data_IF_352398202716
#
_entry.id   IF_352398202716
#
_cell.length_a   1.000
_cell.length_b   1.000
_cell.length_c   1.000
_cell.angle_alpha   90.00
_cell.angle_beta   90.00
_cell.angle_gamma   90.00
#
_symmetry.space_group_name_H-M   'P 1'
#
loop_
_entity.id
_entity.type
_entity.pdbx_description
1 polymer ?
#
# COMPACT_ATOMS: atom_id res chain seq x y z
N UNK A 1 -9.18 0.91 12.03
CA UNK A 1 -9.20 1.84 11.02
C UNK A 1 -10.26 3.03 11.02
N UNK A 2 -10.26 4.32 11.32
CA UNK A 2 -11.32 4.99 10.76
C UNK A 2 -11.65 4.98 9.10
N UNK A 3 -12.78 4.77 9.08
CA UNK A 3 -13.59 4.71 7.78
C UNK A 3 -13.21 5.80 6.94
N UNK A 4 -12.81 6.85 6.65
CA UNK A 4 -12.37 8.00 6.02
C UNK A 4 -10.71 7.74 5.68
N UNK A 5 -9.71 7.16 6.17
CA UNK A 5 -8.40 6.84 6.18
C UNK A 5 -8.31 5.30 5.24
N UNK A 6 -9.62 4.81 4.83
CA UNK A 6 -9.46 3.72 3.81
C UNK A 6 -10.30 3.69 2.79
N UNK A 7 -9.63 3.70 1.60
CA UNK A 7 -9.76 3.31 0.41
C UNK A 7 -11.18 2.13 0.31
N UNK A 8 -12.00 2.17 -0.25
CA UNK A 8 -13.33 1.10 0.30
C UNK A 8 -14.23 1.15 -1.08
N UNK A 9 -14.21 2.38 -1.75
CA UNK A 9 -15.34 2.22 -3.16
C UNK A 9 -14.54 1.55 -4.61
N UNK A 10 -15.48 0.63 -5.23
CA UNK A 10 -14.44 0.47 -6.62
C UNK A 10 -13.94 1.58 -7.54
N UNK A 11 -15.16 2.56 -7.61
CA UNK A 11 -15.11 3.57 -8.26
C UNK A 11 -13.68 4.10 -7.78
N UNK A 12 -12.82 4.19 -6.91
CA UNK A 12 -12.05 4.75 -5.84
C UNK A 12 -10.41 4.36 -6.32
N UNK A 13 -10.86 3.20 -6.43
CA UNK A 13 -9.78 1.79 -6.42
C UNK A 13 -9.25 2.24 -7.90
N UNK A 14 -10.85 1.67 -9.03
CA UNK A 14 -10.61 2.25 -10.62
C UNK A 14 -9.34 3.64 -11.11
N UNK A 15 -10.04 4.66 -10.12
CA UNK A 15 -8.97 5.69 -10.57
C UNK A 15 -7.95 5.65 -10.11
N UNK A 16 -7.80 5.15 -8.88
CA UNK A 16 -6.04 5.29 -8.23
C UNK A 16 -5.41 4.48 -9.76
N UNK A 17 -5.66 3.36 -9.87
CA UNK A 17 -5.40 2.96 -11.02
C UNK A 17 -5.07 2.97 -12.12
N UNK A 18 -5.74 3.80 -12.77
CA UNK A 18 -5.72 4.33 -14.14
C UNK A 18 -5.18 5.52 -13.89
N UNK A 19 -4.58 6.77 -12.75
CA UNK A 19 -4.77 7.56 -13.39
C UNK A 19 -3.08 8.21 -12.26
N UNK A 20 -2.98 7.16 -11.08
CA UNK A 20 -2.18 6.97 -10.16
C UNK A 20 -0.66 6.56 -10.87
N UNK A 21 -0.17 6.97 -10.55
CA UNK A 21 1.64 6.30 -10.34
C UNK A 21 2.23 5.10 -9.59
N UNK A 22 2.85 3.88 -10.10
CA UNK A 22 2.91 2.92 -9.16
C UNK A 22 4.33 2.57 -9.32
N UNK A 23 4.93 1.80 -8.46
CA UNK A 23 6.11 1.31 -8.50
C UNK A 23 6.00 -0.32 -7.64
N UNK A 24 6.72 -1.68 -8.53
CA UNK A 24 7.16 -2.50 -8.22
C UNK A 24 8.44 -3.02 -7.18
N UNK A 25 8.12 -3.60 -6.39
CA UNK A 25 9.37 -4.12 -5.55
C UNK A 25 8.91 -5.55 -4.82
N UNK A 26 9.75 -6.63 -5.61
CA UNK A 26 9.60 -8.10 -5.15
C UNK A 26 7.67 -8.31 -4.78
N UNK A 27 7.66 -8.38 -3.11
CA UNK A 27 6.19 -9.02 -3.28
C UNK A 27 5.14 -8.03 -3.13
N UNK A 28 5.33 -6.54 -3.46
CA UNK A 28 4.35 -5.40 -3.37
C UNK A 28 4.77 -4.19 -4.76
N UNK A 29 3.33 -4.27 -5.15
CA UNK A 29 3.35 -2.78 -5.83
C UNK A 29 2.26 -2.12 -4.84
N UNK A 30 2.68 -0.55 -5.22
CA UNK A 30 2.40 0.20 -4.70
C UNK A 30 1.55 1.78 -5.74
N UNK A 31 0.34 1.37 -5.79
CA UNK A 31 0.00 2.64 -6.55
C UNK A 31 0.06 4.04 -5.61
N UNK A 32 -0.30 5.14 -6.16
CA UNK A 32 -0.57 6.57 -5.61
C UNK A 32 -1.65 7.46 -6.41
N UNK A 33 -2.06 8.17 -5.38
CA UNK A 33 -2.74 9.31 -6.50
C UNK A 33 -3.00 10.67 -5.39
N UNK A 34 -2.27 11.23 -5.83
CA UNK A 34 -2.90 12.63 -4.90
C UNK A 34 -4.23 13.04 -4.40
N UNK A 35 -5.42 13.12 -3.49
CA UNK A 35 -6.22 13.51 -3.43
C UNK A 35 -6.51 15.16 -2.46
N UNK A 36 -7.85 15.57 -2.64
CA UNK A 36 -8.00 16.48 -2.71
C UNK A 36 -8.41 17.05 -0.57
N UNK A 37 -8.25 16.12 -0.10
CA UNK A 37 -8.58 16.00 1.72
C UNK A 37 -7.68 16.08 2.24
N UNK A 38 -6.18 16.19 1.77
CA UNK A 38 -5.58 16.45 2.61
C UNK A 38 -4.91 15.53 3.93
N UNK A 39 -5.69 14.27 3.36
CA UNK A 39 -5.38 12.98 4.83
C UNK A 39 -5.30 11.65 3.95
N UNK A 40 -4.20 11.05 4.26
CA UNK A 40 -4.17 9.86 3.47
C UNK A 40 -5.07 9.02 3.74
N UNK A 41 -5.05 7.56 2.38
CA UNK A 41 -6.30 6.84 2.57
C UNK A 41 -5.80 5.41 2.09
N UNK A 42 -5.61 4.48 2.48
CA UNK A 42 -5.04 3.17 2.17
C UNK A 42 -5.83 2.36 1.80
N UNK A 43 -5.98 1.71 0.63
CA UNK A 43 -6.48 0.20 -0.04
C UNK A 43 -5.51 -0.87 0.12
N UNK A 44 -5.77 -2.49 0.42
CA UNK A 44 -4.95 -3.07 0.09
C UNK A 44 -5.90 -4.22 -0.51
N UNK A 45 -4.82 -4.71 -1.65
CA UNK A 45 -5.55 -5.54 -2.92
C UNK A 45 -4.46 -7.19 -2.08
N UNK A 46 -5.50 -8.14 -1.72
CA UNK A 46 -5.01 -9.37 -1.94
C UNK A 46 -5.46 -10.46 -2.71
N UNK A 47 -5.47 -10.94 -3.72
CA UNK A 47 -5.64 -11.94 -4.50
C UNK A 47 -6.02 -13.25 -4.14
N UNK A 48 -7.04 -14.16 -4.52
CA UNK A 48 -6.97 -15.05 -3.95
C UNK A 48 -5.95 -16.21 -4.39
N UNK A 49 -5.28 -15.87 -4.99
CA UNK A 49 -4.27 -16.72 -5.96
C UNK A 49 -2.88 -16.91 -4.62
N UNK A 50 -3.34 -15.84 -3.90
CA UNK A 50 -1.89 -15.69 -2.75
C UNK A 50 -2.20 -17.10 -1.72
N UNK A 51 -3.31 -17.86 -1.52
CA UNK A 51 -3.32 -19.24 -0.78
C UNK A 51 -4.96 -18.52 -0.42
N UNK A 52 -4.99 -19.30 0.63
CA UNK A 52 -6.25 -19.67 1.59
C UNK A 52 -6.54 -18.01 2.41
N UNK A 53 -7.59 -18.28 3.30
CA UNK A 53 -8.16 -16.75 4.09
C UNK A 53 -7.15 -16.71 4.98
N UNK A 54 -6.60 -17.47 5.56
CA UNK A 54 -5.65 -17.05 6.40
C UNK A 54 -4.32 -16.89 5.73
N UNK A 55 -3.78 -17.54 4.84
CA UNK A 55 -2.93 -16.32 4.42
C UNK A 55 -2.58 -15.13 4.14
N UNK A 56 -3.83 -15.18 3.22
CA UNK A 56 -3.92 -13.73 2.79
C UNK A 56 -4.58 -12.36 3.47
N UNK A 57 -5.20 -13.34 5.01
CA UNK A 57 -5.48 -12.14 6.20
C UNK A 57 -3.98 -12.30 6.86
N UNK A 58 -3.36 -12.58 6.80
CA UNK A 58 -1.73 -11.92 7.55
C UNK A 58 -1.29 -11.39 6.31
N UNK A 59 -1.00 -11.28 5.18
CA UNK A 59 -0.48 -10.75 4.02
C UNK A 59 -1.34 -8.96 4.62
N UNK A 60 -2.58 -9.34 4.34
CA UNK A 60 -3.25 -7.84 4.87
C UNK A 60 -3.03 -6.97 6.21
N UNK A 61 -2.85 -7.84 6.70
CA UNK A 61 -2.06 -7.86 8.21
C UNK A 61 -1.23 -6.48 8.23
N UNK A 62 0.05 -7.65 7.74
CA UNK A 62 0.97 -7.50 7.44
C UNK A 62 1.29 -5.90 6.51
N UNK A 63 0.40 -5.40 5.58
CA UNK A 63 0.62 -4.60 4.48
C UNK A 63 -0.20 -3.00 5.42
N UNK A 64 -0.70 -2.93 6.36
CA UNK A 64 -1.36 -2.65 7.16
C UNK A 64 -0.64 -1.76 8.34
N UNK A 65 0.28 -2.73 8.98
CA UNK A 65 1.00 -2.41 9.89
C UNK A 65 2.14 -1.90 9.03
N UNK A 66 2.45 -1.80 7.66
CA UNK A 66 3.74 -1.26 7.59
C UNK A 66 3.43 0.06 7.16
N UNK A 67 2.06 0.09 6.42
CA UNK A 67 1.44 1.52 6.32
C UNK A 67 1.45 2.35 7.86
N UNK A 68 0.93 1.92 8.67
CA UNK A 68 0.61 2.66 9.91
C UNK A 68 2.08 2.69 10.65
N UNK A 69 3.68 2.62 10.48
CA UNK A 69 4.34 2.29 11.00
C UNK A 69 5.40 3.33 10.25
N UNK A 70 4.55 3.87 8.76
CA UNK A 70 5.54 4.48 8.16
C UNK A 70 5.14 5.70 7.42
N UNK A 71 3.57 5.16 8.00
CA UNK A 71 2.52 6.94 7.17
C UNK A 71 3.69 8.27 7.94
N UNK A 72 3.82 8.29 8.98
CA UNK A 72 4.18 9.80 9.33
C UNK A 72 5.58 9.89 8.88
N UNK A 73 5.95 9.14 8.07
CA UNK A 73 7.36 9.84 7.24
C UNK A 73 7.00 9.48 5.63
N UNK A 74 5.71 9.68 5.55
CA UNK A 74 5.40 9.79 4.06
C UNK A 74 4.45 11.07 4.37
N UNK A 75 4.70 11.61 2.89
CA UNK A 75 3.64 13.02 2.43
C UNK A 75 2.59 12.76 2.49
N UNK A 76 1.19 14.02 3.58
CA UNK A 76 0.22 13.36 3.47
C UNK A 76 -0.80 14.01 2.21
N UNK A 77 -1.72 13.25 2.11
CA UNK A 77 -2.66 13.70 1.10
C UNK A 77 -2.79 13.29 0.17
N UNK A 78 -2.24 11.68 0.10
CA UNK A 78 -2.12 10.64 -1.04
C UNK A 78 -3.43 9.38 -0.72
N UNK A 79 -3.70 8.90 -2.11
CA UNK A 79 -4.33 7.86 -1.83
C UNK A 79 -3.58 6.78 -2.03
N UNK A 80 -3.65 5.25 -1.45
CA UNK A 80 -2.13 4.77 -1.60
C UNK A 80 -2.80 3.30 -1.88
N UNK A 81 -2.94 2.33 -3.21
CA UNK A 81 -2.86 1.26 -2.91
C UNK A 81 -2.02 0.12 -3.19
N UNK A 82 -2.03 -0.59 -1.60
CA UNK A 82 -0.72 -1.92 -1.53
C UNK A 82 -1.64 -3.13 -2.35
N UNK A 83 -0.95 -3.62 -3.59
CA UNK A 83 -1.01 -4.95 -4.26
C UNK A 83 -0.58 -6.25 -3.72
N UNK A 84 -0.82 -7.03 -3.17
CA UNK A 84 0.35 -8.11 -2.73
C UNK A 84 0.39 -8.55 -3.68
N UNK A 85 1.82 -9.36 -4.04
CA UNK A 85 2.04 -9.89 -5.27
C UNK A 85 2.30 -11.47 -5.21
N UNK A 86 1.72 -12.33 -5.77
CA UNK A 86 1.50 -13.73 -5.04
C UNK A 86 3.08 -13.95 -4.00
N UNK A 87 4.22 -13.70 -4.42
CA UNK A 87 5.77 -13.96 -3.61
C UNK A 87 5.39 -13.66 -1.95
N UNK A 88 4.61 -12.42 -2.04
CA UNK A 88 4.26 -11.98 -0.86
C UNK A 88 4.06 -12.60 0.33
N UNK A 89 3.32 -13.82 0.47
CA UNK A 89 2.81 -14.73 0.99
C UNK A 89 4.03 -15.39 1.90
N UNK A 90 4.83 -15.93 0.89
CA UNK A 90 6.22 -16.31 1.70
C UNK A 90 7.46 -15.78 1.96
N UNK A 91 7.26 -13.97 1.94
CA UNK A 91 8.57 -13.42 2.18
C UNK A 91 8.61 -13.06 3.52
N UNK A 92 9.59 -13.02 4.53
CA UNK A 92 10.01 -12.04 5.39
C UNK A 92 9.30 -10.64 5.44
N UNK A 93 8.49 -10.25 7.00
CA UNK A 93 8.12 -9.01 7.02
C UNK A 93 9.27 -8.00 6.70
N UNK A 94 10.44 -8.60 7.73
CA UNK A 94 11.28 -7.66 7.28
C UNK A 94 11.58 -7.05 5.82
N UNK A 95 11.54 -8.11 4.50
CA UNK A 95 12.11 -7.96 3.15
C UNK A 95 11.02 -7.07 2.72
N UNK A 96 9.57 -7.56 2.49
CA UNK A 96 8.46 -6.58 2.41
C UNK A 96 8.28 -5.31 2.66
N UNK A 97 9.09 -5.08 4.36
CA UNK A 97 9.39 -3.80 4.52
C UNK A 97 10.22 -2.83 3.61
N UNK A 98 11.03 -3.61 3.45
CA UNK A 98 12.54 -2.92 2.49
C UNK A 98 11.73 -2.52 1.29
N UNK A 99 10.73 -3.54 1.10
CA UNK A 99 10.59 -3.45 -0.57
C UNK A 99 9.51 -2.50 -0.37
N UNK A 100 8.54 -2.14 0.44
CA UNK A 100 7.68 -1.10 0.37
C UNK A 100 8.39 0.17 0.45
N UNK A 101 9.11 0.64 1.88
CA UNK A 101 10.12 1.55 1.69
C UNK A 101 10.79 1.96 0.20
N UNK A 102 11.26 1.17 -0.40
CA UNK A 102 11.41 1.42 -1.85
C UNK A 102 10.83 1.82 -3.03
N UNK A 103 9.47 1.27 -2.89
CA UNK A 103 8.60 2.01 -4.08
C UNK A 103 8.18 3.44 -2.88
N UNK A 104 8.08 3.66 -2.20
CA UNK A 104 7.53 4.57 -1.11
C UNK A 104 8.83 5.74 -1.99
N UNK A 105 9.80 5.55 -1.90
CA UNK A 105 11.13 6.36 -2.48
C UNK A 105 11.24 6.12 -3.87
N UNK A 106 10.85 5.30 -4.44
CA UNK A 106 10.33 5.45 -6.05
C UNK A 106 9.65 6.77 -6.26
N UNK A 107 8.35 6.64 -6.43
CA UNK A 107 7.36 7.23 -6.10
C UNK A 107 7.78 8.70 -5.44
N UNK A 108 8.78 8.80 -4.69
CA UNK A 108 8.85 10.19 -4.07
C UNK A 108 7.92 10.49 -2.79
N UNK A 109 7.15 9.70 -2.04
CA UNK A 109 6.56 9.84 -1.35
C UNK A 109 6.95 9.89 0.13
N UNK A 110 8.41 10.02 0.47
CA UNK A 110 8.79 10.03 1.37
C UNK A 110 9.28 11.00 1.87
N UNK A 111 9.27 11.89 2.91
CA UNK A 111 9.41 12.84 3.44
C UNK A 111 11.26 13.33 3.64
N UNK A 112 11.73 14.33 3.04
CA UNK A 112 13.38 14.14 3.16
C UNK A 112 13.89 14.31 4.29
N UNK A 113 12.84 14.49 5.26
CA UNK A 113 13.39 14.81 6.99
C UNK A 113 12.84 13.26 7.60
N UNK A 114 12.94 12.92 6.83
CA UNK A 114 12.29 11.30 7.40
C UNK A 114 13.42 10.34 7.65
#
# INVERSE_FOLDING_TARGET
>A
MDARVTVKQNGDFRRIYRRGRSAVAGGVVVYCLKNRQGMSRLGVTVSTKLGHAVVRNRVRRRFRELYRLHKDDMLPGYDIIMVARVRAAELPYAKLEKQYLRCLSELGLLREDA
#
